data_IF_565160074391
#
_entry.id   IF_565160074391
#
_cell.length_a   1.000
_cell.length_b   1.000
_cell.length_c   1.000
_cell.angle_alpha   90.00
_cell.angle_beta   90.00
_cell.angle_gamma   90.00
#
_symmetry.space_group_name_H-M   'P 1'
#
loop_
_entity.id
_entity.type
_entity.pdbx_description
1 polymer ?
#
# COMPACT_ATOMS: atom_id res chain seq x y z
N UNK A 1 25.23 20.06 48.67
CA UNK A 1 26.67 21.04 47.45
C UNK A 1 25.73 19.50 46.27
N UNK A 2 24.85 20.50 45.34
CA UNK A 2 24.63 19.84 44.29
C UNK A 2 26.31 19.52 43.33
N UNK A 3 25.96 18.30 42.78
CA UNK A 3 27.26 18.30 42.09
C UNK A 3 26.39 18.96 40.61
N UNK A 4 27.20 19.69 40.19
CA UNK A 4 27.34 20.06 38.83
C UNK A 4 27.16 19.35 37.50
N UNK A 5 26.70 19.41 36.65
CA UNK A 5 27.16 18.51 35.82
C UNK A 5 28.67 18.75 35.11
N UNK A 6 29.49 18.02 34.47
CA UNK A 6 30.15 18.27 33.84
C UNK A 6 29.79 18.56 32.52
N UNK A 7 31.39 19.22 31.85
CA UNK A 7 31.18 19.66 30.47
C UNK A 7 31.47 18.50 29.70
N UNK A 8 32.45 17.40 30.05
CA UNK A 8 32.85 16.54 29.59
C UNK A 8 31.37 15.15 29.53
N UNK A 9 31.02 15.46 30.81
CA UNK A 9 29.78 14.37 30.53
C UNK A 9 28.91 14.95 29.32
N UNK A 10 28.84 16.18 29.23
CA UNK A 10 27.92 17.14 28.19
C UNK A 10 28.05 16.47 26.51
N UNK A 11 29.34 16.57 26.54
CA UNK A 11 30.09 16.02 25.21
C UNK A 11 29.98 14.70 24.56
N UNK A 12 30.49 13.81 25.51
CA UNK A 12 29.72 12.30 25.19
C UNK A 12 28.66 12.18 25.06
N UNK A 13 27.41 12.93 25.94
CA UNK A 13 26.26 12.42 25.62
C UNK A 13 25.95 13.02 23.94
N UNK A 14 26.48 14.17 23.74
CA UNK A 14 25.99 14.47 22.38
C UNK A 14 26.81 14.07 21.23
N UNK A 15 28.11 13.30 21.63
CA UNK A 15 28.90 12.40 20.82
C UNK A 15 28.20 10.50 20.78
N UNK A 16 27.54 10.41 21.46
CA UNK A 16 26.80 9.03 21.41
C UNK A 16 25.61 8.98 20.63
N UNK A 17 24.83 10.19 21.12
CA UNK A 17 23.59 10.41 20.59
C UNK A 17 23.93 10.42 18.84
N UNK A 18 25.12 11.41 18.65
CA UNK A 18 25.35 11.35 17.12
C UNK A 18 25.37 10.12 16.27
N UNK A 19 26.24 8.98 17.14
CA UNK A 19 26.64 7.98 16.27
C UNK A 19 25.65 7.21 15.71
N UNK A 20 24.83 6.85 17.58
CA UNK A 20 23.07 6.31 16.83
C UNK A 20 22.40 7.04 16.18
N UNK A 21 22.56 7.94 15.81
CA UNK A 21 21.52 8.94 15.06
C UNK A 21 21.90 8.38 13.80
N UNK A 22 23.41 8.38 13.33
CA UNK A 22 24.20 8.39 11.98
C UNK A 22 22.92 6.55 11.24
N UNK A 23 23.07 5.90 12.45
CA UNK A 23 22.94 3.99 12.16
C UNK A 23 21.32 4.38 12.09
N UNK A 24 20.91 4.87 12.69
CA UNK A 24 19.02 4.98 13.24
C UNK A 24 18.33 5.35 11.95
N UNK A 25 18.92 6.58 11.53
CA UNK A 25 18.17 7.48 10.27
C UNK A 25 17.88 6.67 8.86
N UNK A 26 18.73 5.90 8.60
CA UNK A 26 18.43 5.43 7.03
C UNK A 26 17.62 3.92 7.33
N UNK A 27 18.07 3.42 8.48
CA UNK A 27 16.96 2.14 8.97
C UNK A 27 15.77 2.59 9.09
N UNK A 28 15.12 3.45 9.70
CA UNK A 28 14.29 4.07 9.63
C UNK A 28 13.18 4.86 8.29
N UNK A 29 14.30 5.43 7.44
CA UNK A 29 13.94 5.79 5.94
C UNK A 29 13.22 4.32 5.11
N UNK A 30 13.97 3.50 5.15
CA UNK A 30 13.36 2.25 4.60
C UNK A 30 12.41 1.84 5.30
N UNK A 31 12.52 1.45 6.80
CA UNK A 31 10.89 0.84 7.59
C UNK A 31 9.60 1.56 6.96
N UNK A 32 9.74 2.90 7.09
CA UNK A 32 8.73 4.00 6.70
C UNK A 32 8.38 3.38 5.13
N UNK A 33 9.25 3.33 3.80
CA UNK A 33 8.70 2.75 3.04
C UNK A 33 8.32 1.55 2.59
N UNK A 34 9.24 0.35 2.80
CA UNK A 34 8.20 -0.92 3.28
C UNK A 34 6.85 -0.97 4.07
N UNK A 35 6.79 -0.54 5.33
CA UNK A 35 5.31 -0.19 6.16
C UNK A 35 4.17 0.77 4.94
N UNK A 36 4.88 1.42 3.97
CA UNK A 36 3.97 2.17 3.13
C UNK A 36 3.61 0.90 2.01
N UNK A 37 4.41 0.14 1.33
CA UNK A 37 4.27 -0.71 0.81
C UNK A 37 3.30 -2.28 0.95
N UNK A 38 3.38 -2.35 2.39
CA UNK A 38 2.90 -3.55 3.19
C UNK A 38 0.86 -3.94 2.83
N UNK A 39 0.62 -2.46 3.26
CA UNK A 39 -1.00 -2.62 3.17
C UNK A 39 -1.35 -2.93 2.11
N UNK A 40 -1.04 -2.61 0.88
CA UNK A 40 -1.32 -2.81 -0.44
C UNK A 40 -0.81 -3.82 -0.69
N UNK A 41 -0.10 -4.32 -1.06
CA UNK A 41 0.80 -6.09 -0.92
C UNK A 41 -0.25 -7.08 -0.25
N UNK A 42 -0.66 -6.91 0.83
CA UNK A 42 -1.60 -8.07 1.52
C UNK A 42 -2.19 -7.53 1.05
N UNK A 43 -3.40 -6.13 0.72
CA UNK A 43 -4.49 -6.73 -0.29
C UNK A 43 -4.75 -7.72 -1.42
N UNK A 44 -3.45 -7.62 -1.72
CA UNK A 44 -3.32 -8.42 -3.05
C UNK A 44 -3.33 -9.80 -2.45
N UNK A 45 -2.39 -9.94 -1.88
CA UNK A 45 -2.28 -11.36 -1.33
C UNK A 45 -4.09 -12.07 -0.64
N UNK A 46 -4.22 -11.20 -0.01
CA UNK A 46 -5.65 -11.70 0.65
C UNK A 46 -6.80 -11.89 -0.33
N UNK A 47 -6.83 -10.98 -1.58
CA UNK A 47 -7.63 -11.01 -2.96
C UNK A 47 -7.04 -12.25 -3.55
N UNK A 48 -5.81 -12.61 -3.97
CA UNK A 48 -5.66 -13.93 -4.27
C UNK A 48 -5.55 -15.01 -3.72
N UNK A 49 -5.83 -14.95 -1.91
CA UNK A 49 -6.20 -16.30 -1.49
C UNK A 49 -7.81 -16.60 -1.49
N UNK A 50 -8.42 -15.59 -1.31
CA UNK A 50 -10.17 -16.35 -1.06
C UNK A 50 -11.08 -15.00 -1.05
N UNK A 51 -10.27 -13.94 -0.88
CA UNK A 51 -10.98 -12.59 -0.91
C UNK A 51 -11.46 -11.61 -1.94
N UNK A 52 -11.09 -12.06 -3.09
CA UNK A 52 -11.49 -11.14 -4.34
C UNK A 52 -12.33 -11.85 -5.22
N UNK A 53 -12.01 -12.27 -6.30
CA UNK A 53 -13.03 -13.16 -6.95
C UNK A 53 -14.20 -14.25 -6.70
N UNK A 54 -13.72 -14.70 -5.43
CA UNK A 54 -15.14 -15.70 -4.99
C UNK A 54 -15.79 -14.74 -4.50
N UNK A 55 -15.55 -13.71 -3.59
CA UNK A 55 -16.46 -12.88 -2.56
C UNK A 55 -17.22 -12.41 -3.87
N UNK A 56 -16.74 -11.78 -5.24
CA UNK A 56 -17.13 -11.24 -5.93
C UNK A 56 -18.60 -12.28 -6.49
N UNK A 57 -18.20 -13.75 -6.83
CA UNK A 57 -19.07 -14.73 -7.44
C UNK A 57 -19.95 -14.55 -6.26
N UNK A 58 -19.86 -14.60 -5.27
CA UNK A 58 -20.97 -14.96 -3.81
C UNK A 58 -21.85 -13.93 -3.47
N UNK A 59 -21.51 -12.45 -4.32
CA UNK A 59 -22.49 -11.46 -4.10
C UNK A 59 -23.03 -11.87 -5.26
N UNK A 60 -23.17 -12.06 -6.42
CA UNK A 60 -23.61 -12.06 -7.75
C UNK A 60 -24.18 -13.52 -7.82
N UNK A 61 -23.87 -14.62 -7.19
CA UNK A 61 -24.60 -16.02 -7.68
C UNK A 61 -25.45 -16.24 -6.91
N UNK A 62 -24.66 -16.18 -5.49
CA UNK A 62 -25.45 -16.42 -4.51
C UNK A 62 -26.39 -15.22 -3.55
N UNK A 63 -26.08 -14.35 -3.63
CA UNK A 63 -26.96 -13.34 -3.32
C UNK A 63 -27.68 -12.32 -4.43
N UNK A 64 -27.58 -12.77 -5.74
CA UNK A 64 -28.22 -12.37 -6.97
C UNK A 64 -28.19 -10.38 -7.02
N UNK A 65 -27.42 -10.07 -6.52
CA UNK A 65 -26.83 -8.91 -7.17
C UNK A 65 -26.48 -7.96 -8.36
N UNK A 66 -27.08 -7.38 -8.51
CA UNK A 66 -26.58 -6.78 -9.99
C UNK A 66 -25.33 -6.19 -9.55
N UNK A 67 -24.16 -5.58 -10.89
CA UNK A 67 -22.79 -5.59 -11.30
C UNK A 67 -23.03 -3.95 -10.58
N UNK A 68 -23.83 -3.26 -10.90
CA UNK A 68 -24.28 -2.16 -10.65
C UNK A 68 -24.75 -2.00 -8.88
N UNK A 69 -24.77 -3.24 -8.23
CA UNK A 69 -25.35 -3.35 -6.65
C UNK A 69 -24.17 -3.22 -6.02
N UNK A 70 -22.66 -4.20 -6.65
CA UNK A 70 -21.88 -4.56 -5.60
C UNK A 70 -20.89 -3.51 -5.42
N UNK A 71 -20.84 -3.23 -3.73
CA UNK A 71 -20.11 -2.35 -3.06
C UNK A 71 -18.88 -3.36 -2.62
N UNK A 72 -17.66 -2.87 -3.00
CA UNK A 72 -15.90 -3.62 -2.92
C UNK A 72 -15.40 -4.09 -1.72
N UNK A 73 -16.43 -3.02 -0.84
CA UNK A 73 -15.81 -2.64 1.00
C UNK A 73 -17.06 -3.79 1.87
N UNK A 74 -17.99 -4.10 1.06
CA UNK A 74 -18.66 -5.50 1.28
C UNK A 74 -17.97 -6.82 1.31
N UNK A 75 -16.84 -6.82 0.03
CA UNK A 75 -15.89 -7.75 -0.18
C UNK A 75 -14.71 -7.66 0.68
N UNK A 76 -14.04 -6.56 0.59
CA UNK A 76 -13.25 -6.79 1.30
C UNK A 76 -12.89 -5.24 2.04
N UNK A 77 -12.75 -5.56 3.36
CA UNK A 77 -12.80 -4.54 4.53
C UNK A 77 -10.99 -3.67 4.41
N UNK A 78 -10.87 -2.54 3.52
CA UNK A 78 -9.68 -1.91 3.26
C UNK A 78 -9.08 -1.32 4.02
N UNK A 79 -8.45 -1.41 5.14
CA UNK A 79 -7.80 -0.76 6.68
C UNK A 79 -6.93 0.53 5.86
N UNK A 80 -6.94 1.26 6.83
CA UNK A 80 -5.91 2.60 6.92
C UNK A 80 -6.50 3.83 5.89
N UNK A 81 -6.28 5.03 6.33
CA UNK A 81 -5.88 6.04 5.77
C UNK A 81 -6.03 6.41 4.30
N UNK A 82 -4.63 5.22 3.56
CA UNK A 82 -4.34 5.37 2.31
C UNK A 82 -4.89 5.05 1.39
N UNK A 83 -6.33 4.06 1.70
CA UNK A 83 -7.43 4.15 0.70
C UNK A 83 -8.30 5.05 0.67
N UNK A 84 -8.70 5.10 -0.74
CA UNK A 84 -10.01 5.87 -1.59
C UNK A 84 -10.66 4.99 -2.94
N UNK A 85 -11.99 5.59 -2.48
CA UNK A 85 -12.92 4.47 -3.42
C UNK A 85 -13.62 5.29 -4.26
N UNK A 86 -13.85 4.42 -5.43
CA UNK A 86 -14.36 5.38 -6.68
C UNK A 86 -15.97 5.32 -6.06
N UNK A 87 -16.60 6.38 -7.19
CA UNK A 87 -17.89 6.39 -6.85
C UNK A 87 -18.68 5.62 -7.25
N UNK A 88 -18.33 4.36 -8.16
CA UNK A 88 -19.31 3.15 -8.37
C UNK A 88 -18.77 2.38 -7.55
N UNK A 89 -17.89 2.26 -6.28
CA UNK A 89 -17.57 1.22 -5.89
C UNK A 89 -16.72 0.30 -6.42
N UNK A 90 -16.82 -0.12 -7.73
CA UNK A 90 -15.91 -0.55 -8.38
C UNK A 90 -14.31 -0.99 -8.12
N UNK A 91 -13.58 0.15 -7.83
CA UNK A 91 -12.12 0.66 -7.49
C UNK A 91 -11.80 1.30 -6.44
N UNK A 92 -10.59 0.22 -5.21
CA UNK A 92 -10.22 0.89 -4.53
C UNK A 92 -8.71 1.55 -4.61
N UNK A 93 -8.32 2.86 -4.57
CA UNK A 93 -7.21 3.61 -4.80
C UNK A 93 -6.34 3.48 -3.45
N UNK A 94 -5.15 3.03 -3.98
CA UNK A 94 -4.31 3.16 -2.68
C UNK A 94 -3.14 4.32 -3.01
N UNK A 95 -2.38 4.74 -1.74
CA UNK A 95 -2.27 6.38 -2.05
C UNK A 95 -2.68 7.55 -3.23
N UNK A 96 -3.80 7.63 -2.79
CA UNK A 96 -4.79 8.62 -3.53
C UNK A 96 -5.21 9.90 -2.41
N UNK A 97 -5.06 10.86 -3.17
CA UNK A 97 -5.73 12.11 -1.77
C UNK A 97 -6.66 13.03 -2.83
N UNK A 98 -7.54 13.10 -1.95
CA UNK A 98 -8.49 14.36 -2.85
C UNK A 98 -7.36 15.76 -2.68
N UNK A 99 -7.59 16.46 -3.75
CA UNK A 99 -6.98 18.10 -3.59
C UNK A 99 -8.18 18.87 -3.26
N UNK A 100 -7.70 19.86 -3.21
CA UNK A 100 -9.35 21.31 -2.33
C UNK A 100 -10.28 21.55 -4.02
N UNK A 101 -10.04 20.56 -4.96
CA UNK A 101 -10.69 20.50 -5.95
C UNK A 101 -11.62 19.34 -6.10
N UNK A 102 -11.58 18.67 -4.83
CA UNK A 102 -12.15 17.64 -4.83
C UNK A 102 -12.11 16.07 -6.04
N UNK A 103 -10.88 16.64 -6.66
CA UNK A 103 -10.10 15.48 -7.53
C UNK A 103 -9.31 14.82 -6.60
N UNK A 104 -9.47 13.25 -6.89
CA UNK A 104 -8.11 12.26 -6.58
C UNK A 104 -6.74 12.43 -7.52
N UNK A 105 -6.17 12.54 -6.60
CA UNK A 105 -4.29 12.79 -7.16
C UNK A 105 -3.65 11.65 -6.47
N UNK A 106 -3.07 10.95 -7.48
CA UNK A 106 -2.21 9.89 -7.65
C UNK A 106 -0.89 10.58 -6.93
N UNK A 107 0.13 9.44 -5.43
CA UNK A 107 0.91 9.73 -5.17
C UNK A 107 1.93 9.44 -6.20
N UNK A 108 2.98 10.49 -6.82
CA UNK A 108 4.11 10.49 -7.69
C UNK A 108 5.09 9.18 -7.16
N UNK A 109 5.34 9.19 -6.38
CA UNK A 109 6.23 8.02 -5.79
C UNK A 109 5.99 6.41 -5.81
N UNK A 110 4.64 6.18 -5.35
CA UNK A 110 4.52 4.61 -5.28
C UNK A 110 3.09 4.95 -5.18
N UNK A 111 1.91 4.25 -5.81
CA UNK A 111 0.53 4.42 -5.46
C UNK A 111 -0.19 2.88 -6.24
N UNK A 112 -1.07 2.55 -6.23
CA UNK A 112 -1.84 1.28 -6.83
C UNK A 112 -3.27 1.63 -6.95
N UNK A 113 -4.09 0.84 -7.22
CA UNK A 113 -5.49 0.63 -7.27
C UNK A 113 -5.71 -1.01 -7.93
N UNK A 114 -7.07 -1.26 -7.22
CA UNK A 114 -7.38 -2.72 -7.09
C UNK A 114 -9.18 -2.07 -7.88
N UNK A 115 -8.89 -3.08 -9.25
CA UNK A 115 -10.23 -2.88 -9.59
C UNK A 115 -11.43 -3.92 -10.14
N UNK A 116 -12.27 -4.18 -9.79
CA UNK A 116 -13.32 -5.11 -9.72
C UNK A 116 -14.16 -5.37 -11.05
N UNK A 117 -13.64 -6.58 -12.10
CA UNK A 117 -14.45 -6.04 -13.28
C UNK A 117 -15.82 -6.98 -13.04
N UNK A 118 -16.75 -6.89 -13.82
CA UNK A 118 -18.20 -7.89 -14.12
C UNK A 118 -18.06 -8.84 -14.47
N UNK A 119 -17.16 -9.47 -14.53
CA UNK A 119 -16.68 -10.75 -14.63
C UNK A 119 -15.74 -11.69 -13.20
N UNK A 120 -16.23 -10.89 -12.30
CA UNK A 120 -15.30 -11.14 -10.62
C UNK A 120 -13.91 -11.00 -10.96
N UNK A 121 -12.73 -10.84 -12.09
CA UNK A 121 -12.08 -10.54 -11.70
C UNK A 121 -11.42 -9.56 -11.22
N UNK A 122 -10.20 -9.42 -10.32
CA UNK A 122 -10.27 -8.31 -10.21
C UNK A 122 -8.60 -8.04 -10.55
N UNK A 123 -8.31 -6.98 -10.89
CA UNK A 123 -7.18 -6.23 -11.60
C UNK A 123 -6.19 -5.11 -10.71
N UNK A 124 -5.26 -5.66 -10.23
CA UNK A 124 -4.74 -5.19 -8.99
C UNK A 124 -3.49 -4.29 -10.26
N UNK A 125 -3.38 -2.96 -10.14
CA UNK A 125 -2.64 -2.16 -10.30
C UNK A 125 -1.40 -1.67 -9.48
N UNK A 126 0.06 -1.56 -9.78
CA UNK A 126 0.77 -1.42 -9.04
C UNK A 126 1.95 -0.44 -9.58
N UNK A 127 2.26 0.63 -9.08
CA UNK A 127 3.13 1.95 -9.96
C UNK A 127 4.04 2.32 -8.73
N UNK A 128 5.27 2.06 -9.18
CA UNK A 128 7.07 2.47 -8.72
C UNK A 128 7.60 3.21 -9.33
N UNK A 129 7.33 4.61 -8.92
CA UNK A 129 8.52 5.64 -9.81
C UNK A 129 9.98 5.17 -9.68
N UNK A 130 10.70 5.07 -10.60
CA UNK A 130 11.98 4.51 -10.65
C UNK A 130 13.22 5.42 -10.68
N UNK A 131 12.61 6.67 -10.75
CA UNK A 131 13.48 8.10 -10.30
C UNK A 131 13.94 8.35 -9.47
N UNK A 132 13.03 7.86 -8.29
CA UNK A 132 12.59 8.31 -7.04
C UNK A 132 13.51 7.53 -6.12
N UNK A 133 13.82 7.92 -4.75
CA UNK A 133 14.59 6.86 -3.99
C UNK A 133 13.73 6.33 -3.30
N UNK A 134 12.28 6.70 -2.61
CA UNK A 134 11.03 6.35 -2.43
C UNK A 134 10.58 5.05 -3.11
N UNK A 135 10.48 5.44 -5.00
CA UNK A 135 9.95 3.94 -5.44
C UNK A 135 10.95 3.19 -5.66
N UNK A 136 12.12 3.45 -5.64
CA UNK A 136 12.83 2.41 -5.89
C UNK A 136 13.16 1.47 -4.41
N UNK A 137 12.84 1.98 -3.33
CA UNK A 137 13.08 1.14 -1.93
C UNK A 137 11.10 0.74 -1.97
N UNK A 138 10.63 0.99 -2.39
CA UNK A 138 9.02 0.47 -2.89
C UNK A 138 9.30 -0.92 -3.76
N UNK A 139 9.49 -0.41 -4.76
CA UNK A 139 10.43 -1.50 -5.61
C UNK A 139 11.03 -2.91 -5.27
N UNK A 140 12.38 -2.36 -4.56
CA UNK A 140 12.46 -3.16 -4.03
C UNK A 140 11.75 -4.49 -2.48
N UNK A 141 11.05 -3.76 -2.45
CA UNK A 141 9.69 -4.47 -1.49
C UNK A 141 9.02 -4.87 -2.02
N UNK A 142 8.55 -4.90 -3.21
CA UNK A 142 7.47 -5.91 -4.50
C UNK A 142 8.43 -6.64 -4.66
N UNK A 143 9.67 -6.22 -5.65
CA UNK A 143 10.65 -7.56 -6.04
C UNK A 143 10.95 -8.91 -5.13
N UNK A 144 11.12 -8.40 -3.72
CA UNK A 144 10.74 -9.80 -2.65
C UNK A 144 9.39 -10.54 -2.59
N UNK A 145 8.74 -10.25 -3.13
CA UNK A 145 7.34 -10.77 -2.81
C UNK A 145 6.84 -11.36 -4.27
N UNK A 146 7.54 -11.35 -5.21
CA UNK A 146 7.73 -11.51 -6.44
C UNK A 146 6.71 -10.98 -7.39
N UNK A 147 6.57 -9.33 -7.15
CA UNK A 147 5.96 -8.32 -7.75
C UNK A 147 6.71 -7.41 -8.46
N UNK A 148 6.22 -6.69 -9.66
CA UNK A 148 7.29 -5.59 -10.29
C UNK A 148 5.93 -4.90 -9.99
N UNK A 149 6.56 -3.42 -10.18
CA UNK A 149 6.02 -2.31 -9.95
C UNK A 149 6.32 -0.82 -10.63
N UNK A 150 7.85 -0.78 -11.42
CA UNK A 150 8.79 -0.29 -12.01
C UNK A 150 7.90 0.31 -12.85
N UNK A 151 7.43 1.65 -13.20
CA UNK A 151 6.72 1.93 -14.43
C UNK A 151 5.51 1.88 -14.55
N UNK A 152 4.52 0.84 -13.41
CA UNK A 152 3.43 0.30 -13.66
C UNK A 152 3.57 -0.96 -14.15
N UNK A 153 2.56 -1.51 -13.24
CA UNK A 153 2.64 -3.14 -13.47
C UNK A 153 0.87 -3.73 -13.53
N UNK A 154 0.08 -4.23 -13.88
CA UNK A 154 -1.01 -4.69 -13.88
C UNK A 154 -0.99 -6.56 -13.52
N UNK A 155 -1.79 -6.80 -12.06
CA UNK A 155 -2.00 -8.13 -12.21
C UNK A 155 -3.23 -8.72 -12.09
N UNK A 156 -3.61 -9.82 -12.46
CA UNK A 156 -4.63 -10.59 -13.34
C UNK A 156 -5.00 -11.54 -11.57
N UNK A 157 -6.20 -11.46 -10.79
CA UNK A 157 -6.63 -12.05 -9.59
C UNK A 157 -7.72 -12.35 -10.11
N UNK A 158 -8.02 -13.93 -10.48
CA UNK A 158 -9.35 -14.57 -10.68
C UNK A 158 -9.07 -15.86 -10.34
N UNK A 159 -10.70 -16.70 -10.50
CA UNK A 159 -10.45 -17.88 -9.54
C UNK A 159 -9.49 -18.93 -10.24
N UNK A 160 -8.98 -18.85 -11.31
CA UNK A 160 -8.19 -20.00 -11.50
C UNK A 160 -6.67 -19.67 -11.13
N UNK A 161 -6.27 -17.97 -10.56
CA UNK A 161 -5.15 -17.62 -9.94
C UNK A 161 -4.93 -17.96 -8.53
N UNK A 162 -6.51 -18.50 -7.95
CA UNK A 162 -6.33 -18.56 -6.35
C UNK A 162 -5.86 -20.39 -6.34
N UNK A 163 -4.81 -20.00 -5.78
CA UNK A 163 -3.84 -20.98 -5.46
C UNK A 163 -3.16 -21.18 -3.73
#
# INVERSE_FOLDING_TARGET
MRRGFTLIELIFVIVIIGLLAAVAVPKFVNLKQNAEAAPFYAAIADLNGSGGASAYLNATELNGLADNEINITNLYKFQGSSWALSNNHKVAYYRYKYNDNNSLVADPNFRGYLYYLSNGTVRAYIYCNPNTNEGKAVENYFKKHGLECAGGKTYIIDLATQK
#
